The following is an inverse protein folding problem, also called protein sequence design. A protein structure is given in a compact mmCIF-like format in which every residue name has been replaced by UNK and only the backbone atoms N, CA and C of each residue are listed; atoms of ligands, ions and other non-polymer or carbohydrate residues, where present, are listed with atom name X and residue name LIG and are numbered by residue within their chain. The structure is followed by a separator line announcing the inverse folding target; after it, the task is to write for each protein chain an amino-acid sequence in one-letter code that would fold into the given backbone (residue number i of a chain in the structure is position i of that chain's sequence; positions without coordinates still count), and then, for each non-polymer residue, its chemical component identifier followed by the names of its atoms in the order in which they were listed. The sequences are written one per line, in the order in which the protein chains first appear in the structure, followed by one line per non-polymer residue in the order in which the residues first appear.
data_IF_421077898613
#
_entry.id   IF_421077898613
#
_cell.length_a   1.000
_cell.length_b   1.000
_cell.length_c   1.000
_cell.angle_alpha   90.00
_cell.angle_beta   90.00
_cell.angle_gamma   90.00
#
_symmetry.space_group_name_H-M   'P 1'
#
loop_
_entity.id
_entity.type
_entity.pdbx_description
1 polymer ?
#
# COMPACT_ATOMS: atom_id res chain seq x y z
N UNK A 1 -9.85 -11.69 17.54
CA UNK A 1 -8.70 -10.88 17.51
C UNK A 1 -7.47 -11.38 16.94
N UNK A 2 -6.94 -11.09 15.68
CA UNK A 2 -5.38 -11.49 15.15
C UNK A 2 -4.46 -10.64 16.38
N UNK A 3 -3.51 -11.93 16.04
CA UNK A 3 -1.98 -11.22 16.93
C UNK A 3 -1.34 -11.09 15.73
N UNK A 4 -0.32 -10.29 16.55
CA UNK A 4 1.13 -9.43 15.59
C UNK A 4 0.93 -10.07 14.61
N UNK A 5 1.86 -11.78 14.80
CA UNK A 5 2.06 -12.79 13.86
C UNK A 5 1.23 -13.58 12.83
N UNK A 6 0.16 -13.03 13.10
CA UNK A 6 -1.33 -13.48 12.11
C UNK A 6 -1.56 -12.50 10.99
N UNK A 7 -1.14 -10.91 11.54
CA UNK A 7 -0.95 -9.73 10.62
C UNK A 7 0.10 -10.18 9.61
N UNK A 8 1.12 -10.21 10.34
CA UNK A 8 2.40 -10.34 9.49
C UNK A 8 2.28 -11.69 8.64
N UNK A 9 1.97 -12.89 8.97
CA UNK A 9 1.97 -14.01 8.14
C UNK A 9 1.14 -13.15 7.08
N UNK A 10 -0.14 -12.75 6.92
CA UNK A 10 -1.12 -12.09 6.03
C UNK A 10 -0.22 -11.50 4.78
N UNK A 11 0.37 -10.37 5.77
CA UNK A 11 1.50 -9.86 4.41
C UNK A 11 2.22 -10.80 4.02
N UNK A 12 3.33 -11.48 4.92
CA UNK A 12 4.27 -12.71 3.98
C UNK A 12 3.25 -13.31 2.88
N UNK A 13 2.12 -13.97 2.70
CA UNK A 13 1.21 -14.59 2.22
C UNK A 13 1.03 -13.71 0.89
N UNK A 14 1.15 -12.36 1.12
CA UNK A 14 0.56 -11.47 -0.07
C UNK A 14 2.07 -11.35 -0.62
N UNK A 15 2.91 -10.80 -0.15
CA UNK A 15 4.23 -10.48 -0.98
C UNK A 15 4.55 -12.08 -1.81
N UNK A 16 4.36 -13.67 -1.19
CA UNK A 16 4.40 -14.66 -2.05
C UNK A 16 3.86 -14.87 -3.05
N UNK A 17 2.62 -14.49 -2.79
CA UNK A 17 1.77 -14.67 -3.95
C UNK A 17 2.09 -13.37 -4.96
N UNK A 18 2.47 -12.38 -4.86
CA UNK A 18 2.70 -11.48 -5.88
C UNK A 18 3.99 -11.42 -7.05
N UNK A 19 5.22 -12.17 -5.88
CA UNK A 19 6.10 -12.68 -6.19
C UNK A 19 6.21 -14.08 -7.07
N UNK A 20 5.17 -14.98 -6.97
CA UNK A 20 4.98 -16.09 -7.55
C UNK A 20 3.98 -16.08 -8.79
N UNK A 21 4.00 -14.95 -9.55
CA UNK A 21 3.43 -14.79 -11.06
C UNK A 21 2.18 -14.65 -11.05
N UNK A 22 1.19 -15.27 -10.10
CA UNK A 22 0.29 -14.89 -9.78
C UNK A 22 -0.79 -13.96 -10.33
N UNK A 23 0.39 -12.72 -10.60
CA UNK A 23 -0.56 -11.70 -11.58
C UNK A 23 -0.20 -11.60 -12.98
N UNK A 24 -1.81 -11.17 -13.78
CA UNK A 24 -1.29 -11.46 -15.17
C UNK A 24 -0.99 -10.18 -15.56
N UNK A 25 0.26 -9.40 -14.96
CA UNK A 25 0.90 -8.55 -15.61
C UNK A 25 2.49 -9.01 -15.11
N UNK A 26 3.42 -8.42 -16.83
CA UNK A 26 4.57 -8.76 -16.89
C UNK A 26 5.52 -7.97 -15.88
N UNK A 27 5.12 -7.00 -15.00
CA UNK A 27 5.91 -6.59 -14.12
C UNK A 27 5.17 -6.66 -13.20
N UNK A 28 6.39 -7.34 -11.75
CA UNK A 28 5.56 -7.74 -10.70
C UNK A 28 5.86 -6.69 -9.80
N UNK A 29 4.77 -6.11 -8.98
CA UNK A 29 4.83 -4.91 -7.88
C UNK A 29 6.19 -5.27 -6.93
N UNK A 30 6.82 -3.87 -6.82
CA UNK A 30 8.09 -3.42 -5.61
C UNK A 30 7.66 -3.57 -4.79
N UNK A 31 6.14 -2.64 -4.71
CA UNK A 31 5.42 -2.72 -3.43
C UNK A 31 3.90 -2.66 -3.55
N UNK A 32 3.31 -2.77 -2.84
CA UNK A 32 1.39 -2.53 -2.45
C UNK A 32 1.20 -1.51 -1.64
N UNK A 33 0.07 -0.98 -1.89
CA UNK A 33 -0.72 -0.14 -1.55
C UNK A 33 -2.05 -0.14 -1.36
N UNK A 34 -2.71 -0.33 0.04
CA UNK A 34 -4.05 -0.70 -0.01
C UNK A 34 -4.92 -0.05 0.20
N UNK A 35 -6.28 0.62 0.13
CA UNK A 35 -6.90 1.55 -0.12
C UNK A 35 -8.37 1.15 0.40
N UNK A 36 -8.86 0.12 0.50
CA UNK A 36 -9.77 -0.74 1.08
C UNK A 36 -9.82 -1.04 2.80
N UNK A 37 -10.60 -0.12 3.36
CA UNK A 37 -10.31 -0.55 4.79
C UNK A 37 -10.71 -1.41 5.34
N UNK A 38 -11.61 -2.62 4.62
CA UNK A 38 -12.02 -4.00 5.42
C UNK A 38 -10.35 -4.29 4.92
N UNK A 39 -9.72 -4.70 3.73
CA UNK A 39 -8.45 -5.24 3.73
C UNK A 39 -7.15 -4.52 4.73
N UNK A 40 -7.43 -3.02 4.73
CA UNK A 40 -6.24 -2.62 5.59
C UNK A 40 -6.51 -3.60 7.08
N UNK A 41 -8.02 -3.62 7.57
CA UNK A 41 -8.23 -4.41 8.91
C UNK A 41 -7.58 -5.82 8.72
N UNK A 42 -7.81 -6.48 7.70
CA UNK A 42 -7.00 -7.94 7.25
C UNK A 42 -5.59 -8.30 7.51
N UNK A 43 -5.06 -7.31 6.89
CA UNK A 43 -3.78 -7.46 7.20
C UNK A 43 -2.98 -6.33 7.80
N UNK A 44 -3.74 -6.11 8.77
CA UNK A 44 -2.53 -4.80 9.82
C UNK A 44 -3.61 -5.36 11.52
N UNK A 45 -4.59 -5.17 11.35
CA UNK A 45 -5.56 -5.50 12.13
C UNK A 45 -6.40 -3.80 12.17
N UNK A 46 -5.79 -2.68 12.11
CA UNK A 46 -6.62 -1.10 11.94
C UNK A 46 -8.15 -1.09 11.24
N UNK A 47 -8.41 -0.59 12.24
CA UNK A 47 -10.53 -0.70 12.47
C UNK A 47 -10.68 0.77 12.48
N UNK A 48 -9.93 1.56 11.87
CA UNK A 48 -10.63 3.03 12.30
C UNK A 48 -10.67 3.33 10.82
N UNK A 49 -11.43 4.67 10.49
CA UNK A 49 -12.15 4.78 9.09
C UNK A 49 -11.64 5.48 7.85
N UNK A 50 -10.33 6.06 8.13
CA UNK A 50 -9.33 6.68 7.35
C UNK A 50 -7.87 6.10 7.26
N UNK A 51 -7.10 5.22 6.77
CA UNK A 51 -6.06 4.72 6.58
C UNK A 51 -5.54 4.43 5.14
N UNK A 52 -4.19 4.42 4.47
CA UNK A 52 -3.74 3.48 3.95
C UNK A 52 -2.45 2.70 4.52
N UNK A 53 -2.45 1.56 3.47
CA UNK A 53 -1.54 0.36 4.26
C UNK A 53 -0.37 0.44 3.25
N UNK A 54 0.74 0.87 3.43
CA UNK A 54 2.31 0.54 2.58
C UNK A 54 2.35 -1.00 2.75
N UNK A 55 2.68 -2.25 1.84
CA UNK A 55 3.55 -3.45 2.34
C UNK A 55 4.41 -3.33 1.20
N UNK A 56 6.01 -3.33 1.97
CA UNK A 56 7.06 -3.51 0.93
C UNK A 56 7.53 -4.75 0.69
N UNK A 57 7.66 -4.70 -0.52
CA UNK A 57 7.85 -6.00 -1.40
C UNK A 57 8.56 -7.01 -1.07
N UNK A 58 9.80 -6.66 -0.59
CA UNK A 58 10.92 -7.05 0.17
C UNK A 58 11.59 -7.29 1.84
N UNK A 59 10.73 -6.47 1.74
CA UNK A 59 11.37 -6.34 3.80
C UNK A 59 9.67 -5.43 4.56
N UNK A 60 9.00 -6.77 5.74
CA UNK A 60 8.04 -6.71 6.60
C UNK A 60 8.60 -5.06 7.14
N UNK A 61 9.66 -5.05 7.82
CA UNK A 61 10.20 -3.90 8.46
C UNK A 61 9.63 -2.49 7.88
N UNK A 62 9.48 -2.46 6.84
CA UNK A 62 9.09 -1.49 5.61
C UNK A 62 7.95 -0.94 5.58
N UNK A 63 7.29 -2.18 5.53
CA UNK A 63 5.49 -1.96 6.07
C UNK A 63 5.24 -0.48 6.71
N UNK A 64 3.99 0.10 6.16
CA UNK A 64 3.85 1.44 6.89
C UNK A 64 2.06 1.28 6.88
N UNK A 65 1.62 1.57 8.23
CA UNK A 65 0.42 2.03 7.97
C UNK A 65 0.04 4.35 8.18
N UNK A 66 -0.07 4.40 7.43
CA UNK A 66 -0.38 5.80 7.26
C UNK A 66 -2.08 5.90 7.48
N UNK A 67 -1.97 7.13 8.63
CA UNK A 67 -3.59 7.59 9.08
C UNK A 67 -3.40 9.07 9.73
N UNK A 68 -4.25 9.69 10.03
CA UNK A 68 -4.40 10.80 10.75
C UNK A 68 -4.42 10.81 12.06
N UNK A 69 -4.29 11.65 12.67
CA UNK A 69 -4.27 11.89 14.35
C UNK A 69 -5.02 11.95 14.80
N UNK A 70 -6.43 11.25 14.34
CA UNK A 70 -7.27 10.91 15.21
C UNK A 70 -6.99 9.53 15.46
N UNK A 71 -6.33 8.93 15.42
CA UNK A 71 -6.34 7.71 15.18
C UNK A 71 -5.01 7.04 15.53
N UNK A 72 -3.98 8.19 16.31
CA UNK A 72 -2.54 8.16 16.50
C UNK A 72 -2.52 7.26 17.50
N UNK A 73 -3.40 6.82 18.82
CA UNK A 73 -3.40 5.96 19.85
C UNK A 73 -4.13 4.56 19.41
N UNK A 74 -5.23 4.70 18.54
CA UNK A 74 -6.02 3.48 18.63
C UNK A 74 -4.60 2.72 17.18
N UNK A 75 -3.89 3.40 16.42
CA UNK A 75 -3.26 2.74 15.61
C UNK A 75 -2.18 1.82 16.26
N UNK A 76 -1.51 2.56 17.10
CA UNK A 76 -0.72 1.82 18.00
C UNK A 76 -1.07 0.86 18.85
N UNK A 77 -1.97 1.27 19.49
CA UNK A 77 -2.83 -0.46 20.01
C UNK A 77 -3.33 -1.47 19.45
N UNK A 78 -3.73 -0.87 17.89
CA UNK A 78 -4.25 -2.34 17.02
C UNK A 78 -3.27 -2.79 16.40
N UNK A 79 -2.04 -2.44 16.03
CA UNK A 79 -0.86 -2.48 15.17
C UNK A 79 0.16 -2.37 15.74
N UNK A 80 0.18 -3.02 16.63
CA UNK A 80 1.83 -3.10 17.24
C UNK A 80 2.53 -4.12 16.28
N UNK A 81 4.00 -3.67 16.64
CA UNK A 81 4.68 -3.94 15.30
C UNK A 81 4.81 -3.52 14.17
N UNK A 82 4.16 -3.16 13.69
CA UNK A 82 3.78 -2.15 12.11
C UNK A 82 4.29 -0.39 12.36
N UNK A 83 4.79 0.21 11.51
CA UNK A 83 5.32 1.07 11.51
C UNK A 83 3.88 2.24 11.34
N UNK A 84 3.76 2.92 12.52
CA UNK A 84 2.75 4.05 11.91
C UNK A 84 3.20 5.65 11.73
N UNK A 85 2.53 5.51 10.79
CA UNK A 85 2.91 7.22 10.06
C UNK A 85 1.41 8.21 10.08
N UNK A 86 2.02 9.48 10.63
CA UNK A 86 0.59 10.20 11.18
C UNK A 86 0.56 11.16 10.06
N UNK A 87 -0.16 11.67 9.07
CA UNK A 87 -0.25 12.94 7.69
C UNK A 87 -1.69 13.59 8.12
N UNK A 88 -1.76 14.73 8.19
CA UNK A 88 -2.44 15.24 8.06
C UNK A 88 -3.19 15.61 7.05
N UNK A 89 -2.73 14.96 5.54
CA UNK A 89 -3.55 14.79 4.20
C UNK A 89 -4.19 13.54 4.28
N UNK A 90 -4.69 13.31 2.75
CA UNK A 90 -5.67 12.40 3.17
C UNK A 90 -5.22 11.40 1.54
N UNK A 91 -5.48 10.21 1.58
CA UNK A 91 -5.30 9.38 0.17
C UNK A 91 -4.10 9.83 -0.68
N UNK A 92 -4.13 9.97 -1.80
CA UNK A 92 -2.58 9.84 -2.46
C UNK A 92 -1.85 10.70 -1.81
N UNK A 93 -2.45 11.85 -1.57
CA UNK A 93 -1.70 13.16 -0.84
C UNK A 93 -0.59 12.72 0.34
N UNK A 94 -1.44 11.82 1.50
CA UNK A 94 -0.51 11.41 2.59
C UNK A 94 0.17 10.66 2.03
N UNK A 95 0.75 9.55 0.70
CA UNK A 95 1.34 8.16 0.80
C UNK A 95 2.71 9.24 0.16
N UNK A 96 2.14 10.14 -0.54
CA UNK A 96 3.52 11.04 -1.06
C UNK A 96 4.27 11.73 -0.07
N UNK A 97 3.58 12.79 0.78
CA UNK A 97 4.47 12.96 2.35
C UNK A 97 4.81 11.74 2.85
N UNK A 98 3.97 11.02 3.31
CA UNK A 98 4.41 9.77 3.73
C UNK A 98 5.76 9.44 3.10
N UNK A 99 5.81 9.02 1.79
CA UNK A 99 7.07 8.62 0.83
C UNK A 99 7.96 9.95 0.96
N UNK A 100 8.06 10.78 0.71
CA UNK A 100 8.75 11.75 0.96
C UNK A 100 9.99 11.99 2.59
N UNK A 101 9.06 11.70 3.71
CA UNK A 101 9.52 11.52 4.74
C UNK A 101 10.25 10.53 5.12
N UNK A 102 9.96 9.34 4.75
CA UNK A 102 10.38 7.58 5.00
C UNK A 102 11.29 7.11 4.09
N UNK A 103 11.23 7.70 2.49
CA UNK A 103 12.20 7.05 1.13
C UNK A 103 11.56 6.24 0.72
N UNK A 104 9.96 5.94 0.85
CA UNK A 104 9.49 5.22 0.32
C UNK A 104 9.29 4.95 -1.47
N UNK A 105 9.29 4.10 -1.80
CA UNK A 105 9.67 4.14 -3.51
C UNK A 105 8.97 2.71 -4.22
N UNK A 106 8.76 2.47 -5.24
CA UNK A 106 8.52 1.57 -6.17
C UNK A 106 8.77 2.01 -7.58
N UNK A 107 9.17 0.91 -8.32
CA UNK A 107 8.92 0.98 -9.98
C UNK A 107 7.85 0.97 -10.47
N UNK A 108 7.26 -0.61 -9.93
CA UNK A 108 5.55 -0.88 -9.93
C UNK A 108 5.24 -1.03 -8.37
N UNK A 109 3.85 -0.46 -8.72
CA UNK A 109 3.20 -0.48 -7.38
C UNK A 109 1.84 -1.10 -7.86
N UNK A 110 1.42 -2.11 -6.82
CA UNK A 110 0.34 -2.56 -6.71
C UNK A 110 -1.07 -1.92 -5.94
N UNK A 111 -2.15 -1.90 -6.37
CA UNK A 111 -3.07 -1.54 -5.93
C UNK A 111 -4.34 -2.30 -5.79
N UNK A 112 -5.02 -1.97 -4.89
CA UNK A 112 -6.45 -2.31 -5.25
C UNK A 112 -7.39 -1.61 -5.56
N UNK A 113 -7.44 -1.65 -7.16
CA UNK A 113 -7.72 -0.86 -8.00
C UNK A 113 -9.29 -1.02 -7.45
N UNK A 114 -10.29 -1.61 -6.83
CA UNK A 114 -11.70 -1.48 -6.87
C UNK A 114 -11.72 -0.33 -5.59
N UNK A 115 -10.55 0.19 -4.78
CA UNK A 115 -11.03 1.49 -3.72
C UNK A 115 -10.10 2.57 -4.07
N UNK A 116 -9.58 2.37 -5.52
CA UNK A 116 -9.09 4.26 -6.13
C UNK A 116 -9.34 4.42 -6.65
N UNK A 117 -10.04 5.73 -6.53
CA UNK A 117 -10.70 6.76 -6.83
C UNK A 117 -9.77 7.57 -8.55
N UNK A 118 -9.99 8.12 -9.00
CA UNK A 118 -9.66 9.01 -10.15
C UNK A 118 -8.92 10.08 -10.02
N UNK A 119 -8.92 10.86 -8.63
CA UNK A 119 -8.05 11.50 -8.06
C UNK A 119 -6.34 10.96 -7.66
N UNK A 120 -6.55 9.98 -6.82
CA UNK A 120 -5.36 9.06 -6.22
C UNK A 120 -4.99 8.47 -7.30
N UNK A 121 -5.67 7.93 -8.26
CA UNK A 121 -5.32 7.16 -9.47
C UNK A 121 -4.01 8.22 -10.47
N UNK A 122 -4.51 9.80 -10.75
CA UNK A 122 -3.78 10.46 -11.01
C UNK A 122 -2.69 11.17 -10.52
N UNK A 123 -2.77 11.16 -9.00
CA UNK A 123 -1.54 11.81 -7.80
C UNK A 123 -0.87 10.70 -7.56
N UNK A 124 -1.15 9.19 -7.76
CA UNK A 124 0.06 8.22 -7.99
C UNK A 124 0.26 7.93 -9.02
N UNK A 125 0.16 7.94 -10.03
CA UNK A 125 0.92 8.06 -11.47
C UNK A 125 1.39 9.17 -11.55
N UNK A 126 1.07 10.40 -11.37
CA UNK A 126 2.05 11.41 -10.95
C UNK A 126 3.68 11.01 -10.32
N UNK A 127 3.34 11.17 -9.30
CA UNK A 127 4.66 10.68 -8.20
C UNK A 127 5.36 9.35 -9.07
N UNK A 128 4.33 8.17 -8.71
CA UNK A 128 5.57 7.01 -9.69
C UNK A 128 6.62 7.86 -10.84
N UNK A 129 6.30 8.78 -11.29
CA UNK A 129 6.64 9.24 -12.63
C UNK A 129 7.53 10.46 -12.16
N UNK A 130 7.41 11.35 -11.53
CA UNK A 130 8.53 11.92 -10.41
C UNK A 130 9.95 11.29 -10.14
N UNK A 131 9.41 9.80 -9.44
CA UNK A 131 10.51 8.78 -9.08
C UNK A 131 11.25 8.09 -9.90
N UNK A 132 10.83 7.99 -11.03
CA UNK A 132 10.76 7.61 -12.37
C UNK A 132 12.05 8.36 -13.35
N UNK A 133 12.64 9.70 -12.88
CA UNK A 133 12.46 10.81 -13.85
C UNK A 133 13.07 10.09 -15.30
N UNK A 134 12.69 10.41 -15.97
CA UNK A 134 12.79 9.96 -17.24
C UNK A 134 11.84 9.96 -18.64
N UNK A 135 11.34 11.39 -18.56
CA UNK A 135 10.52 11.37 -19.63
C UNK A 135 9.45 10.09 -20.11
N UNK A 136 8.67 9.86 -19.37
CA UNK A 136 7.73 8.84 -19.49
C UNK A 136 6.50 9.15 -20.38
N UNK A 137 5.95 8.13 -21.43
CA UNK A 137 4.64 8.46 -21.35
C UNK A 137 3.73 7.71 -21.01
N UNK A 138 2.45 8.43 -21.17
CA UNK A 138 1.01 7.99 -20.70
C UNK A 138 1.32 6.20 -20.69
N UNK A 139 1.87 5.52 -21.52
CA UNK A 139 1.45 4.53 -21.34
C UNK A 139 2.26 3.65 -20.50
N UNK A 140 3.55 4.09 -19.98
CA UNK A 140 4.79 3.36 -19.34
C UNK A 140 4.07 3.67 -17.95
N UNK A 141 3.43 4.88 -17.49
CA UNK A 141 2.57 5.22 -16.17
C UNK A 141 1.75 4.34 -15.88
N UNK A 142 0.48 3.52 -16.91
CA UNK A 142 -0.09 2.48 -16.78
C UNK A 142 0.79 0.95 -16.40
N UNK A 143 1.49 0.79 -17.07
CA UNK A 143 2.62 0.05 -16.98
C UNK A 143 3.08 -0.62 -15.30
N UNK A 144 2.93 0.64 -14.69
CA UNK A 144 3.61 0.94 -13.43
C UNK A 144 2.52 0.80 -12.20
N UNK A 145 1.63 0.91 -12.33
CA UNK A 145 0.58 0.77 -11.91
C UNK A 145 -0.10 -0.74 -11.92
N UNK A 146 -0.57 -1.59 -11.21
CA UNK A 146 -0.95 -2.62 -10.87
C UNK A 146 -1.81 -3.03 -10.44
N UNK A 147 -3.51 -3.50 -10.73
CA UNK A 147 -4.14 -4.10 -10.23
C UNK A 147 -4.33 -4.89 -9.60
N UNK A 148 -4.44 -5.79 -8.24
CA UNK A 148 -3.92 -6.50 -7.10
C UNK A 148 -5.41 -7.22 -6.49
N UNK A 149 -6.60 -6.37 -6.51
CA UNK A 149 -7.77 -6.82 -6.14
C UNK A 149 -8.25 -7.96 -6.05
N UNK A 150 -7.62 -9.15 -7.38
CA UNK A 150 -8.09 -10.28 -7.28
C UNK A 150 -7.11 -11.17 -5.93
N UNK A 151 -5.85 -10.75 -6.04
CA UNK A 151 -4.85 -11.81 -5.01
C UNK A 151 -5.35 -11.09 -3.75
N UNK A 152 -5.80 -10.20 -3.54
CA UNK A 152 -6.18 -9.47 -2.32
C UNK A 152 -7.63 -10.60 -1.86
N UNK A 153 -8.76 -10.70 -2.53
CA UNK A 153 -10.29 -10.92 -2.71
C UNK A 153 -9.53 -12.76 -2.65
N UNK A 154 -8.45 -13.16 -2.71
CA UNK A 154 -7.70 -15.02 -2.96
C UNK A 154 -7.57 -15.26 -1.32
N UNK A 155 -6.92 -14.05 -1.02
CA UNK A 155 -6.59 -13.99 0.90
C UNK A 155 -7.26 -13.68 1.46
N UNK A 156 -9.04 -13.43 1.40
CA UNK A 156 -9.37 -13.01 2.68
C UNK A 156 -10.44 -14.21 2.44
#
# INVERSE_FOLDING_TARGET
MGTVDTYLSRRNQLRENIQSGNIQSKNVPDAVLIFGLSSIRYFSGFSGSNALLWIDGSDAARDVLITDGRYTTQARGECPGLTIDIQSSRGSAALCATAAERGLHADTLGVDGEFLNWLDYQEIAAWLNTENSGGVDSTTILAQLVDISPQIAQLR
#
